data_IF_187244109190
#
_entry.id   IF_187244109190
#
_cell.length_a   1.000
_cell.length_b   1.000
_cell.length_c   1.000
_cell.angle_alpha   90.00
_cell.angle_beta   90.00
_cell.angle_gamma   90.00
#
_symmetry.space_group_name_H-M   'P 1'
#
loop_
_entity.id
_entity.type
_entity.pdbx_description
1 polymer ?
#
# COMPACT_ATOMS: atom_id res chain seq x y z
N UNK A 1 22.19 9.62 11.18
CA UNK A 1 21.46 8.48 11.60
C UNK A 1 19.79 9.06 11.49
N UNK A 2 19.75 9.70 12.01
CA UNK A 2 17.79 10.16 12.20
C UNK A 2 17.94 10.30 10.54
N UNK A 3 18.45 10.85 9.86
CA UNK A 3 18.28 11.59 8.50
C UNK A 3 17.56 10.24 7.55
N UNK A 4 18.92 9.03 7.74
CA UNK A 4 18.53 7.55 7.55
C UNK A 4 17.40 7.06 7.91
N UNK A 5 17.41 7.15 8.99
CA UNK A 5 15.87 6.26 9.97
C UNK A 5 14.61 6.93 9.28
N UNK A 6 14.60 7.76 9.26
CA UNK A 6 13.02 8.59 8.21
C UNK A 6 13.05 8.31 6.50
N UNK A 7 14.59 9.00 6.27
CA UNK A 7 14.26 8.01 4.91
C UNK A 7 14.14 6.99 4.80
N UNK A 8 14.62 6.13 5.17
CA UNK A 8 14.09 4.15 5.76
C UNK A 8 12.87 4.27 5.66
N UNK A 9 11.86 4.46 6.79
CA UNK A 9 10.69 4.45 7.10
C UNK A 9 9.43 5.52 6.07
N UNK A 10 9.98 6.34 5.80
CA UNK A 10 9.36 7.02 4.42
C UNK A 10 9.31 6.45 3.30
N UNK A 11 10.48 6.07 2.79
CA UNK A 11 10.29 5.14 1.40
C UNK A 11 10.02 4.01 1.68
N UNK A 12 9.76 3.35 2.87
CA UNK A 12 9.26 1.82 2.83
C UNK A 12 7.69 2.32 3.16
N UNK A 13 7.59 2.59 3.59
CA UNK A 13 5.82 3.01 3.80
C UNK A 13 5.40 3.56 2.71
N UNK A 14 6.12 4.62 2.15
CA UNK A 14 5.72 4.78 0.47
C UNK A 14 5.44 3.66 -0.47
N UNK A 15 6.51 3.27 -0.66
CA UNK A 15 6.34 1.52 -1.25
C UNK A 15 4.74 1.43 -1.13
N UNK A 16 5.50 0.65 0.12
CA UNK A 16 3.82 0.12 0.45
C UNK A 16 1.99 0.52 -0.06
N UNK A 17 2.79 1.22 0.68
CA UNK A 17 0.98 2.80 -0.13
C UNK A 17 1.44 2.30 -1.39
N UNK A 18 2.03 2.78 -2.68
CA UNK A 18 1.67 2.86 -3.63
C UNK A 18 1.33 1.22 -4.43
N UNK A 19 1.84 0.08 -3.68
CA UNK A 19 1.22 -1.71 -3.81
C UNK A 19 -0.14 -1.72 -3.21
N UNK A 20 -0.25 -1.10 -1.98
CA UNK A 20 -1.69 -1.57 -0.95
C UNK A 20 -2.49 0.02 -0.76
N UNK A 21 -3.46 0.21 -0.29
CA UNK A 21 -4.16 0.93 -0.05
C UNK A 21 -4.04 1.35 1.65
N UNK A 22 -4.06 2.24 2.37
CA UNK A 22 -4.31 3.08 3.44
C UNK A 22 -5.20 1.89 4.58
N UNK A 23 -6.62 1.40 4.02
CA UNK A 23 -7.32 0.97 4.08
C UNK A 23 -7.85 -0.18 3.81
N UNK A 24 -8.09 -1.65 3.47
CA UNK A 24 -8.56 -2.31 2.94
C UNK A 24 -10.14 -2.91 3.51
N UNK A 25 -10.48 -3.32 3.25
CA UNK A 25 -12.23 -3.52 3.54
C UNK A 25 -12.43 -5.14 2.66
N UNK A 26 -12.71 -6.57 2.74
CA UNK A 26 -12.59 -7.57 2.67
C UNK A 26 -13.88 -8.41 2.87
N UNK A 27 -13.83 -9.55 2.83
CA UNK A 27 -14.94 -10.48 3.77
C UNK A 27 -14.31 -11.04 5.24
N UNK A 28 -14.79 -10.79 5.74
CA UNK A 28 -14.49 -11.90 7.29
C UNK A 28 -14.08 -13.48 6.58
N UNK A 29 -14.80 -13.99 5.68
CA UNK A 29 -14.87 -15.23 5.32
C UNK A 29 -14.21 -15.06 3.84
N UNK A 30 -12.57 -15.54 4.16
CA UNK A 30 -11.56 -15.11 3.22
C UNK A 30 -11.15 -16.71 3.01
N UNK A 31 -11.06 -17.33 1.77
CA UNK A 31 -10.74 -18.70 1.29
C UNK A 31 -9.17 -18.93 2.00
N UNK A 32 -8.98 -20.24 2.46
CA UNK A 32 -7.42 -20.51 2.60
C UNK A 32 -6.23 -19.93 1.64
N UNK A 33 -6.22 -19.69 0.37
CA UNK A 33 -5.81 -19.37 -0.56
C UNK A 33 -5.04 -17.87 -1.11
N UNK A 34 -5.91 -16.98 -0.26
CA UNK A 34 -5.93 -15.72 -0.17
C UNK A 34 -6.25 -15.46 -1.19
N UNK A 35 -7.14 -16.07 -1.98
CA UNK A 35 -8.27 -15.63 -2.97
C UNK A 35 -9.06 -14.68 -2.22
N UNK A 36 -10.10 -13.70 -2.56
CA UNK A 36 -11.10 -13.16 -2.22
C UNK A 36 -12.13 -13.08 -2.12
N UNK A 37 -13.07 -13.36 -1.32
CA UNK A 37 -14.47 -13.92 -1.74
C UNK A 37 -15.34 -12.51 -2.09
N UNK A 38 -16.51 -12.77 -2.74
CA UNK A 38 -17.34 -11.63 -2.88
C UNK A 38 -17.65 -11.11 -1.93
N UNK A 39 -17.53 -9.38 -1.75
CA UNK A 39 -18.20 -8.98 -1.04
C UNK A 39 -19.66 -8.05 -1.85
N UNK A 40 -20.86 -7.72 -1.20
CA UNK A 40 -21.71 -6.91 -1.84
C UNK A 40 -22.16 -5.58 -1.70
N UNK A 41 -21.60 -4.43 -2.30
CA UNK A 41 -21.48 -3.03 -2.05
C UNK A 41 -22.53 -2.42 -2.32
N UNK A 42 -24.23 -3.38 -2.40
CA UNK A 42 -25.14 -2.99 -2.85
C UNK A 42 -25.86 -2.56 -1.39
N UNK A 43 -26.48 -1.06 -1.09
CA UNK A 43 -26.81 -0.38 -0.26
C UNK A 43 -25.76 -0.13 0.44
N UNK A 44 -24.30 0.03 0.67
CA UNK A 44 -23.19 0.66 0.89
C UNK A 44 -22.56 1.93 0.72
N UNK A 45 -23.51 2.62 1.65
CA UNK A 45 -22.79 4.50 1.84
C UNK A 45 -21.43 4.16 2.10
N UNK A 46 -20.57 4.48 1.42
CA UNK A 46 -18.90 5.27 1.85
C UNK A 46 -19.16 6.45 2.13
N UNK A 47 -20.02 7.14 3.38
CA UNK A 47 -19.70 8.37 3.08
C UNK A 47 -18.17 9.13 2.76
N UNK A 48 -18.66 9.93 1.51
CA UNK A 48 -17.35 10.84 1.14
C UNK A 48 -16.75 11.89 2.26
N UNK A 49 -15.88 11.05 3.44
CA UNK A 49 -15.32 11.99 4.68
C UNK A 49 -14.40 12.80 3.36
N UNK A 50 -14.42 14.08 4.16
CA UNK A 50 -13.13 15.25 3.51
C UNK A 50 -11.75 14.56 3.16
N UNK A 51 -11.38 13.63 3.85
CA UNK A 51 -10.04 12.70 4.38
C UNK A 51 -9.52 12.04 3.10
N UNK A 52 -11.11 11.38 2.49
CA UNK A 52 -10.76 10.38 1.14
C UNK A 52 -10.79 10.98 0.04
N UNK A 53 -9.26 10.22 -0.48
CA UNK A 53 -8.97 10.59 -1.61
C UNK A 53 -9.86 9.96 -3.11
N UNK A 54 -9.66 8.33 -2.98
CA UNK A 54 -10.71 7.65 -3.26
C UNK A 54 -10.49 6.33 -3.12
N UNK A 55 -11.49 5.35 -3.83
CA UNK A 55 -11.65 4.17 -3.47
C UNK A 55 -11.97 3.76 -4.86
N UNK A 56 -11.00 2.43 -4.74
CA UNK A 56 -10.85 1.44 -5.75
C UNK A 56 -11.12 0.05 -5.56
N UNK A 57 -11.95 -0.68 -6.25
CA UNK A 57 -12.55 -2.38 -6.26
C UNK A 57 -11.29 -2.71 -6.59
N UNK A 58 -11.28 -4.16 -5.84
CA UNK A 58 -10.52 -5.36 -6.30
C UNK A 58 -10.78 -6.33 -5.99
N UNK A 59 -10.20 -7.28 -6.89
CA UNK A 59 -10.13 -9.07 -6.15
C UNK A 59 -8.78 -9.75 -6.23
N UNK A 60 -8.12 -10.74 -5.88
CA UNK A 60 -7.55 -11.89 -5.94
C UNK A 60 -7.55 -12.98 -6.61
N UNK A 61 -6.98 -13.28 -7.10
CA UNK A 61 -7.26 -14.78 -7.84
C UNK A 61 -5.52 -15.45 -7.71
N UNK A 62 -5.50 -16.58 -7.36
CA UNK A 62 -4.73 -17.58 -7.76
C UNK A 62 -4.55 -18.38 -8.55
N UNK A 63 -3.06 -18.46 -9.90
CA UNK A 63 -3.25 -19.11 -11.14
C UNK A 63 -1.83 -19.16 -11.04
N UNK A 64 -2.00 -20.16 -11.79
CA UNK A 64 -0.43 -21.36 -12.24
C UNK A 64 0.39 -21.05 -13.84
N UNK A 65 0.94 -19.99 -13.89
CA UNK A 65 1.04 -19.91 -15.63
C UNK A 65 2.83 -20.89 -15.91
N UNK A 66 2.14 -21.64 -17.00
CA UNK A 66 2.61 -22.73 -17.84
C UNK A 66 3.50 -21.99 -18.89
N UNK A 67 4.63 -22.57 -19.12
CA UNK A 67 5.48 -22.50 -20.75
C UNK A 67 5.97 -23.50 -21.21
N UNK A 68 4.96 -23.79 -22.74
CA UNK A 68 5.55 -24.80 -22.99
C UNK A 68 7.17 -24.53 -23.79
N UNK A 69 8.00 -24.91 -23.25
CA UNK A 69 9.20 -24.97 -23.63
C UNK A 69 9.77 -26.22 -24.50
N UNK A 70 9.96 -25.43 -25.83
CA UNK A 70 10.39 -26.89 -26.61
C UNK A 70 11.68 -27.61 -26.61
N UNK A 71 12.26 -27.84 -25.02
CA UNK A 71 13.34 -28.30 -24.43
C UNK A 71 12.32 -28.95 -23.14
N UNK A 72 12.31 -30.16 -22.50
CA UNK A 72 11.68 -31.08 -22.06
C UNK A 72 11.31 -30.56 -20.72
N UNK A 73 11.23 -29.46 -19.98
CA UNK A 73 10.97 -28.76 -18.68
C UNK A 73 9.93 -27.96 -18.83
N UNK A 74 8.52 -28.38 -17.95
CA UNK A 74 7.73 -27.30 -18.39
C UNK A 74 7.82 -26.36 -17.12
N UNK A 75 8.17 -25.41 -17.20
CA UNK A 75 8.43 -24.23 -16.02
C UNK A 75 7.09 -23.80 -15.68
N UNK A 76 6.90 -23.80 -14.43
CA UNK A 76 5.73 -23.78 -13.91
C UNK A 76 6.10 -22.92 -12.57
N UNK A 77 4.90 -21.47 -12.84
CA UNK A 77 5.26 -20.42 -11.94
C UNK A 77 3.80 -19.95 -11.00
N UNK A 78 3.63 -20.22 -9.60
CA UNK A 78 2.54 -19.87 -9.05
C UNK A 78 2.10 -18.09 -9.13
N UNK A 79 1.30 -17.65 -9.07
CA UNK A 79 0.99 -15.98 -8.78
C UNK A 79 -0.48 -15.95 -8.65
N UNK A 80 -0.16 -15.12 -7.41
CA UNK A 80 -1.66 -14.05 -7.27
C UNK A 80 -1.64 -13.30 -8.12
N UNK A 81 -3.04 -12.96 -9.29
CA UNK A 81 -3.52 -11.74 -9.69
C UNK A 81 -3.94 -11.19 -8.94
N UNK A 82 -4.11 -9.54 -8.74
CA UNK A 82 -4.55 -8.50 -8.55
C UNK A 82 -5.59 -8.24 -9.40
N UNK A 83 -6.65 -8.10 -9.53
CA UNK A 83 -7.68 -7.40 -10.47
C UNK A 83 -7.86 -5.63 -10.04
N UNK A 84 -8.05 -5.39 -11.41
CA UNK A 84 -7.56 -4.00 -11.06
C UNK A 84 -8.39 -2.94 -12.01
N UNK A 85 -8.84 -1.99 -12.06
CA UNK A 85 -10.45 -1.70 -12.79
C UNK A 85 -9.86 -0.63 -13.41
N UNK A 86 -9.05 -0.11 -13.07
CA UNK A 86 -8.28 0.94 -14.23
C UNK A 86 -6.75 1.03 -13.78
N UNK A 87 -5.68 0.30 -15.04
CA UNK A 87 -5.01 0.60 -14.87
C UNK A 87 -4.25 1.79 -15.31
N UNK A 88 -4.64 2.97 -15.82
CA UNK A 88 -4.24 4.03 -16.09
C UNK A 88 -4.52 4.99 -14.67
N UNK A 89 -5.45 4.65 -14.21
CA UNK A 89 -5.56 5.76 -12.60
C UNK A 89 -4.61 5.18 -12.00
N UNK A 90 -4.41 4.19 -11.53
CA UNK A 90 -3.18 2.91 -11.06
C UNK A 90 -2.29 3.57 -10.68
N UNK A 91 -1.69 4.52 -9.53
CA UNK A 91 -0.68 4.96 -9.31
C UNK A 91 0.74 4.44 -8.71
N UNK A 92 0.58 2.81 -8.81
CA UNK A 92 1.50 2.34 -8.69
C UNK A 92 2.31 1.33 -9.89
N UNK A 93 0.73 0.96 -10.72
CA UNK A 93 1.38 0.45 -12.26
C UNK A 93 2.35 1.81 -12.79
N UNK A 94 2.12 3.35 -13.03
CA UNK A 94 2.57 3.99 -13.20
C UNK A 94 3.98 4.28 -13.26
N UNK A 95 3.88 4.05 -11.39
CA UNK A 95 5.40 4.52 -10.64
C UNK A 95 6.31 3.49 -11.27
N UNK A 96 5.79 2.10 -11.50
CA UNK A 96 6.71 0.71 -11.29
C UNK A 96 6.89 0.26 -12.92
N UNK A 97 5.86 0.38 -13.71
CA UNK A 97 6.16 0.07 -15.10
C UNK A 97 7.44 0.36 -16.18
N UNK A 98 8.45 -0.45 -16.48
CA UNK A 98 9.41 -1.13 -16.73
C UNK A 98 9.53 -0.69 -18.45
N UNK A 99 8.32 -1.64 -18.49
CA UNK A 99 8.77 -2.17 -20.46
C UNK A 99 7.29 -2.23 -20.60
N UNK A 100 6.51 -2.23 -21.23
CA UNK A 100 5.18 -1.96 -22.40
C UNK A 100 4.25 -0.91 -21.99
N UNK A 101 3.00 -1.10 -22.48
CA UNK A 101 1.98 0.14 -22.37
C UNK A 101 0.68 -0.22 -21.37
N UNK A 102 0.18 0.20 -20.44
CA UNK A 102 -0.46 -0.09 -19.39
C UNK A 102 -1.95 -0.25 -20.49
N UNK A 103 -2.56 -1.26 -20.11
CA UNK A 103 -4.28 -1.69 -21.24
C UNK A 103 -5.28 -0.33 -20.55
N UNK A 104 -5.91 0.36 -22.48
CA UNK A 104 -6.70 1.06 -22.29
C UNK A 104 -8.22 -0.03 -21.89
N UNK A 105 -8.67 -0.06 -20.89
CA UNK A 105 -10.28 -0.60 -21.08
C UNK A 105 -11.60 0.16 -21.32
N UNK A 106 -11.57 0.24 -22.51
CA UNK A 106 -12.75 0.77 -23.26
C UNK A 106 -14.01 -0.41 -23.38
N UNK A 107 -14.40 -0.38 -21.86
CA UNK A 107 -15.83 -0.91 -21.63
C UNK A 107 -15.92 -2.63 -21.90
N UNK A 108 -14.70 -3.24 -22.33
CA UNK A 108 -14.15 -4.32 -23.40
C UNK A 108 -13.27 -5.33 -22.39
N UNK A 109 -13.77 -6.31 -21.61
CA UNK A 109 -12.85 -7.36 -20.85
C UNK A 109 -11.57 -7.73 -21.66
N UNK A 110 -10.35 -7.44 -20.87
CA UNK A 110 -9.11 -7.58 -21.28
C UNK A 110 -8.38 -8.61 -20.79
N UNK A 111 -8.11 -9.54 -21.74
CA UNK A 111 -6.89 -10.42 -21.51
C UNK A 111 -5.44 -9.88 -21.61
N UNK A 112 -4.97 -9.16 -21.31
CA UNK A 112 -3.46 -8.50 -21.00
C UNK A 112 -4.03 -8.57 -19.49
N UNK A 113 -2.15 -8.78 -19.13
CA UNK A 113 -1.57 -8.83 -17.64
C UNK A 113 -0.21 -8.36 -17.89
N UNK A 114 -0.18 -7.64 -16.66
CA UNK A 114 1.02 -7.26 -16.27
C UNK A 114 2.25 -8.00 -15.04
N UNK A 115 2.94 -8.20 -15.52
CA UNK A 115 4.20 -9.31 -14.74
C UNK A 115 5.39 -8.72 -13.95
N UNK A 116 5.84 -8.96 -13.42
CA UNK A 116 7.22 -8.64 -12.88
C UNK A 116 8.03 -8.97 -13.69
N UNK A 117 9.20 -8.46 -13.66
CA UNK A 117 10.55 -8.40 -14.27
C UNK A 117 11.18 -9.81 -14.19
N UNK A 118 11.09 -9.90 -12.69
CA UNK A 118 12.11 -11.22 -11.77
C UNK A 118 10.62 -12.64 -12.45
N UNK A 119 9.65 -12.47 -12.90
CA UNK A 119 8.61 -13.82 -13.35
C UNK A 119 8.86 -13.41 -14.32
N UNK A 120 8.84 -12.22 -15.55
CA UNK A 120 9.19 -12.60 -16.83
C UNK A 120 10.82 -12.41 -16.86
N UNK A 121 11.93 -12.90 -16.50
CA UNK A 121 13.13 -13.83 -16.53
C UNK A 121 12.70 -15.12 -15.96
N UNK A 122 12.22 -15.41 -15.20
CA UNK A 122 12.43 -16.52 -14.47
C UNK A 122 11.58 -17.71 -15.73
N UNK A 123 10.62 -16.91 -16.49
CA UNK A 123 9.84 -17.64 -17.65
C UNK A 123 10.34 -17.10 -18.82
N UNK A 124 11.73 -16.68 -18.98
CA UNK A 124 11.79 -15.98 -19.88
C UNK A 124 11.18 -15.74 -21.35
N UNK A 125 9.68 -14.93 -20.98
CA UNK A 125 8.77 -14.53 -21.50
C UNK A 125 9.70 -12.74 -21.64
N UNK A 126 8.42 -12.30 -22.64
CA UNK A 126 8.94 -11.35 -23.44
C UNK A 126 7.12 -10.64 -24.09
N UNK A 127 7.51 -9.46 -24.25
CA UNK A 127 6.37 -8.14 -24.21
C UNK A 127 5.07 -9.20 -25.40
N UNK A 128 3.89 -8.91 -25.29
CA UNK A 128 3.00 -9.67 -26.54
C UNK A 128 2.88 -11.51 -26.26
N UNK A 129 3.98 -12.25 -25.69
CA UNK A 129 3.81 -13.42 -25.52
C UNK A 129 2.57 -13.55 -25.27
N UNK A 130 1.89 -14.42 -25.58
CA UNK A 130 0.99 -15.71 -25.34
C UNK A 130 1.28 -16.34 -23.89
N UNK A 131 0.65 -16.35 -23.03
CA UNK A 131 0.80 -17.11 -21.65
C UNK A 131 -0.44 -17.83 -21.32
N UNK A 132 -0.13 -19.03 -21.22
CA UNK A 132 -1.29 -20.18 -20.50
C UNK A 132 -1.23 -19.86 -19.29
N UNK A 133 -2.12 -19.89 -18.87
CA UNK A 133 -2.51 -19.84 -17.23
C UNK A 133 -4.01 -20.31 -16.81
N UNK A 134 -3.65 -21.20 -15.51
CA UNK A 134 -4.39 -21.81 -15.22
C UNK A 134 -5.16 -21.31 -13.85
N UNK A 135 -6.60 -20.81 -13.83
CA UNK A 135 -6.72 -20.51 -12.55
C UNK A 135 -7.61 -21.79 -11.88
N UNK A 136 -7.79 -21.61 -10.68
CA UNK A 136 -8.45 -22.90 -10.04
C UNK A 136 -9.75 -22.56 -9.22
N UNK A 137 -11.13 -22.71 -10.06
CA UNK A 137 -12.37 -22.56 -9.99
C UNK A 137 -12.81 -23.53 -9.41
N UNK A 138 -13.82 -23.65 -8.12
CA UNK A 138 -14.54 -24.76 -7.62
C UNK A 138 -13.46 -26.01 -7.83
N UNK A 139 -12.10 -25.94 -7.29
CA UNK A 139 -11.59 -27.51 -7.46
C UNK A 139 -11.48 -28.01 -9.21
N UNK A 140 -11.74 -27.21 -9.89
CA UNK A 140 -11.62 -27.12 -11.28
C UNK A 140 -10.29 -26.39 -12.20
N UNK A 141 -9.21 -26.51 -12.38
CA UNK A 141 -8.36 -25.84 -13.53
C UNK A 141 -9.04 -25.61 -14.80
N UNK A 142 -8.94 -23.60 -14.67
CA UNK A 142 -9.47 -23.61 -16.05
C UNK A 142 -8.70 -23.19 -16.54
N UNK A 143 -8.30 -23.18 -17.60
CA UNK A 143 -7.12 -22.69 -18.91
C UNK A 143 -7.67 -21.23 -19.41
N UNK A 144 -6.70 -20.40 -19.25
CA UNK A 144 -6.71 -19.13 -20.09
C UNK A 144 -5.72 -18.67 -20.71
N UNK A 145 -5.61 -18.21 -22.17
CA UNK A 145 -4.60 -17.52 -22.93
C UNK A 145 -4.68 -15.90 -22.37
N UNK A 146 -3.54 -15.77 -21.99
CA UNK A 146 -3.59 -14.04 -21.56
C UNK A 146 -2.08 -13.56 -22.51
N UNK A 147 -1.86 -12.17 -22.50
CA UNK A 147 -1.35 -11.76 -22.95
C UNK A 147 -0.56 -10.88 -22.29
N UNK A 148 1.17 -11.04 -22.38
CA UNK A 148 1.75 -9.72 -21.50
C UNK A 148 2.43 -8.44 -21.75
N UNK A 149 1.28 -7.49 -21.65
CA UNK A 149 1.48 -6.21 -22.16
C UNK A 149 2.23 -5.52 -21.67
N UNK A 150 2.79 -5.74 -19.66
CA UNK A 150 3.67 -4.84 -19.37
C UNK A 150 4.88 -5.30 -18.34
N UNK A 151 5.60 -4.76 -18.24
CA UNK A 151 6.45 -5.48 -17.38
C UNK A 151 6.60 -4.51 -16.39
N UNK A 152 6.72 -4.55 -14.92
CA UNK A 152 6.99 -3.93 -13.85
C UNK A 152 7.87 -4.41 -12.79
N UNK A 153 8.58 -3.91 -12.37
CA UNK A 153 9.56 -3.84 -11.26
C UNK A 153 9.65 -2.96 -9.98
N UNK A 154 9.72 -3.27 -8.69
CA UNK A 154 9.41 -2.56 -7.61
C UNK A 154 10.34 -2.66 -6.64
N UNK A 155 11.23 -3.56 -6.65
CA UNK A 155 12.01 -4.02 -6.02
C UNK A 155 11.65 -4.67 -4.22
N UNK A 156 10.32 -4.72 -4.20
CA UNK A 156 9.74 -5.79 -3.24
C UNK A 156 9.91 -7.36 -3.78
N UNK A 157 10.90 -7.74 -3.20
CA UNK A 157 10.82 -9.19 -3.25
C UNK A 157 9.24 -9.80 -3.30
N UNK A 158 8.76 -9.76 -2.03
CA UNK A 158 7.21 -10.38 -1.71
C UNK A 158 6.65 -9.91 -2.72
N UNK A 159 6.30 -8.38 -3.46
CA UNK A 159 5.37 -8.47 -4.36
C UNK A 159 5.97 -8.56 -5.65
N UNK A 160 7.48 -8.69 -5.89
CA UNK A 160 7.85 -9.21 -7.66
C UNK A 160 7.85 -10.31 -7.43
N UNK A 161 7.85 -11.13 -6.61
CA UNK A 161 7.93 -12.87 -7.02
C UNK A 161 6.33 -13.48 -6.68
N UNK A 162 5.47 -12.76 -6.28
CA UNK A 162 4.10 -13.38 -6.36
C UNK A 162 2.91 -12.70 -6.76
N UNK A 163 3.04 -11.67 -7.34
CA UNK A 163 2.18 -10.44 -7.85
C UNK A 163 1.95 -10.54 -9.33
N UNK A 164 0.67 -10.73 -10.40
CA UNK A 164 0.21 -10.05 -11.25
C UNK A 164 -0.43 -9.48 -11.59
N UNK A 165 -1.36 -8.22 -12.30
CA UNK A 165 -2.09 -7.85 -12.79
C UNK A 165 -2.93 -7.85 -13.71
N UNK A 166 -4.37 -8.11 -12.99
CA UNK A 166 -5.31 -8.22 -14.55
C UNK A 166 -6.25 -7.03 -14.59
N UNK A 167 -7.27 -7.19 -15.51
CA UNK A 167 -8.40 -6.65 -15.89
C UNK A 167 -9.67 -7.39 -14.43
N UNK A 168 -10.07 -6.30 -13.60
CA UNK A 168 -11.07 -6.83 -12.49
C UNK A 168 -12.27 -7.57 -13.10
N UNK A 169 -12.47 -6.80 -14.26
CA UNK A 169 -14.05 -7.64 -15.09
C UNK A 169 -13.33 -9.21 -15.72
N UNK A 170 -12.50 -9.32 -15.56
CA UNK A 170 -11.80 -10.61 -16.07
C UNK A 170 -12.23 -11.85 -15.49
N UNK A 171 -11.69 -10.75 -13.68
CA UNK A 171 -11.27 -12.32 -12.58
C UNK A 171 -12.81 -12.44 -12.09
N UNK A 172 -13.72 -11.41 -12.44
CA UNK A 172 -14.95 -11.07 -12.37
C UNK A 172 -15.72 -12.29 -12.97
N UNK A 173 -15.15 -12.65 -14.07
CA UNK A 173 -15.77 -13.64 -15.13
C UNK A 173 -15.06 -14.81 -14.82
N UNK A 174 -14.19 -15.57 -14.80
CA UNK A 174 -13.11 -16.44 -14.25
C UNK A 174 -13.66 -16.47 -12.46
N UNK A 175 -14.25 -15.94 -11.77
CA UNK A 175 -14.62 -16.52 -10.70
C UNK A 175 -16.69 -16.64 -10.92
N UNK A 176 -17.42 -16.51 -11.77
CA UNK A 176 -18.00 -16.36 -11.79
C UNK A 176 -19.20 -15.66 -10.88
N UNK A 177 -18.43 -14.35 -10.59
CA UNK A 177 -19.02 -13.65 -9.55
C UNK A 177 -20.39 -12.98 -9.80
N UNK A 178 -21.57 -12.95 -9.70
CA UNK A 178 -22.95 -12.35 -10.06
C UNK A 178 -23.57 -13.50 -10.96
N UNK A 179 -24.67 -13.34 -11.44
CA UNK A 179 -25.86 -13.27 -11.86
C UNK A 179 -25.79 -13.16 -13.50
N UNK A 180 -25.71 -13.75 -14.35
CA UNK A 180 -25.64 -13.61 -15.91
C UNK A 180 -26.76 -13.98 -16.60
N UNK A 181 -27.75 -13.56 -17.01
CA UNK A 181 -29.34 -13.97 -17.32
C UNK A 181 -28.28 -14.61 -18.54
N UNK A 182 -28.93 -16.03 -18.78
CA UNK A 182 -28.93 -16.56 -20.07
C UNK A 182 -30.03 -16.98 -20.54
N UNK A 183 -30.46 -16.49 -22.16
CA UNK A 183 -31.73 -17.04 -22.47
C UNK A 183 -31.92 -17.61 -23.78
N UNK A 184 -32.68 -18.43 -24.18
CA UNK A 184 -32.78 -19.09 -25.36
C UNK A 184 -34.08 -18.88 -25.81
N UNK A 185 -34.22 -18.73 -27.01
CA UNK A 185 -35.86 -18.53 -27.29
C UNK A 185 -36.39 -19.78 -28.80
N UNK A 186 -37.56 -19.76 -28.88
CA UNK A 186 -38.31 -20.77 -30.02
C UNK A 186 -39.19 -20.16 -30.08
N UNK A 187 -39.23 -20.16 -32.08
CA UNK A 187 -40.70 -19.60 -32.70
C UNK A 187 -41.85 -20.77 -32.90
N UNK A 188 -42.76 -20.63 -32.36
CA UNK A 188 -44.04 -21.67 -32.08
C UNK A 188 -44.49 -21.71 -33.60
N UNK A 189 -44.66 -23.28 -33.64
CA UNK A 189 -44.54 -23.91 -35.04
C UNK A 189 -45.53 -22.64 -35.93
N UNK A 190 -46.63 -21.95 -35.72
CA UNK A 190 -47.41 -21.07 -35.99
C UNK A 190 -46.79 -19.60 -36.28
N UNK A 191 -45.57 -19.10 -35.89
CA UNK A 191 -45.08 -18.52 -36.00
C UNK A 191 -45.69 -17.46 -35.58
N UNK A 192 -46.72 -17.12 -34.69
CA UNK A 192 -47.25 -16.08 -34.05
C UNK A 192 -46.93 -15.96 -32.27
N UNK A 193 -46.41 -16.97 -31.99
CA UNK A 193 -45.48 -16.22 -30.44
C UNK A 193 -44.10 -16.68 -30.35
N UNK A 194 -43.25 -16.22 -29.77
CA UNK A 194 -42.36 -16.65 -29.02
C UNK A 194 -42.06 -17.22 -27.98
N UNK A 195 -41.78 -18.11 -27.54
CA UNK A 195 -41.43 -18.51 -26.22
C UNK A 195 -39.79 -18.43 -25.63
N UNK A 196 -39.49 -17.42 -25.00
CA UNK A 196 -38.21 -17.35 -24.22
C UNK A 196 -38.13 -18.11 -22.94
N UNK A 197 -36.97 -19.03 -22.72
CA UNK A 197 -36.22 -19.90 -21.48
C UNK A 197 -35.31 -19.25 -21.09
N UNK A 198 -35.21 -19.06 -20.10
CA UNK A 198 -34.09 -18.55 -18.74
C UNK A 198 -33.69 -19.78 -18.25
N UNK A 199 -31.98 -20.20 -19.14
CA UNK A 199 -31.65 -21.57 -19.17
C UNK A 199 -30.73 -21.57 -17.66
N UNK A 200 -30.31 -20.45 -17.01
CA UNK A 200 -29.62 -20.07 -15.85
C UNK A 200 -30.08 -21.34 -14.71
N UNK A 201 -28.76 -21.67 -13.89
CA UNK A 201 -29.22 -22.81 -12.69
C UNK A 201 -28.45 -21.90 -11.48
N UNK A 202 -29.06 -21.63 -10.36
CA UNK A 202 -28.56 -21.29 -8.73
C UNK A 202 -27.67 -22.33 -8.66
N UNK A 203 -26.64 -22.17 -8.02
CA UNK A 203 -25.30 -22.67 -7.40
C UNK A 203 -25.75 -23.19 -6.21
N UNK A 204 -26.32 -22.42 -4.93
CA UNK A 204 -26.58 -22.51 -3.94
C UNK A 204 -27.27 -22.00 -3.38
N UNK A 205 -29.19 -21.88 -4.11
CA UNK A 205 -30.03 -21.31 -4.10
C UNK A 205 -30.89 -21.29 -4.94
N UNK A 206 -32.08 -20.51 -5.13
CA UNK A 206 -33.11 -20.62 -5.91
C UNK A 206 -32.93 -19.38 -7.04
N UNK A 207 -33.74 -19.09 -7.89
CA UNK A 207 -33.53 -17.88 -8.78
C UNK A 207 -34.81 -17.68 -8.76
N UNK A 208 -35.29 -16.35 -9.11
CA UNK A 208 -36.62 -15.55 -9.61
C UNK A 208 -36.61 -15.01 -10.39
N UNK A 209 -37.85 -14.75 -11.54
CA UNK A 209 -37.45 -13.66 -12.30
C UNK A 209 -38.64 -12.64 -12.72
N UNK A 210 -38.62 -11.38 -12.77
CA UNK A 210 -39.25 -10.78 -12.81
C UNK A 210 -39.49 -10.06 -14.22
N UNK A 211 -41.00 -10.38 -15.13
CA UNK A 211 -40.51 -10.65 -16.88
C UNK A 211 -41.00 -8.83 -16.92
N UNK A 212 -41.25 -8.40 -16.37
CA UNK A 212 -41.83 -6.53 -16.47
C UNK A 212 -42.93 -6.28 -15.82
N UNK A 213 -43.46 -7.09 -14.76
CA UNK A 213 -44.60 -7.14 -14.08
C UNK A 213 -44.60 -6.95 -12.97
N UNK A 214 -43.44 -6.75 -12.19
CA UNK A 214 -43.17 -6.00 -10.48
C UNK A 214 -43.20 -7.58 -9.88
N UNK A 215 -43.56 -8.72 -10.23
CA UNK A 215 -44.02 -10.06 -9.11
C UNK A 215 -42.66 -10.79 -9.61
N UNK A 216 -41.83 -11.00 -8.73
CA UNK A 216 -40.94 -12.08 -8.60
C UNK A 216 -41.61 -13.44 -8.57
N UNK A 217 -41.12 -14.34 -9.77
CA UNK A 217 -41.70 -15.67 -10.07
C UNK A 217 -40.93 -16.76 -10.22
N UNK A 218 -40.72 -17.82 -9.59
CA UNK A 218 -40.13 -18.73 -10.42
C UNK A 218 -40.17 -19.33 -11.24
N UNK A 219 -40.47 -18.87 -12.37
CA UNK A 219 -41.07 -19.03 -13.85
C UNK A 219 -39.71 -18.58 -14.72
N UNK A 220 -39.17 -19.52 -14.99
CA UNK A 220 -38.19 -19.76 -16.04
C UNK A 220 -38.49 -19.45 -17.42
N UNK A 221 -39.78 -19.31 -18.26
CA UNK A 221 -40.57 -18.78 -19.40
C UNK A 221 -41.48 -17.75 -19.51
N UNK A 222 -41.26 -17.39 -20.39
CA UNK A 222 -42.53 -16.07 -20.69
C UNK A 222 -42.71 -16.51 -22.23
N UNK A 223 -43.69 -16.00 -22.41
CA UNK A 223 -44.79 -16.31 -23.96
C UNK A 223 -44.92 -15.19 -24.48
N UNK A 224 -44.56 -14.03 -25.41
CA UNK A 224 -45.21 -13.10 -26.16
C UNK A 224 -45.34 -12.97 -27.66
N UNK A 225 -46.12 -12.30 -28.74
CA UNK A 225 -46.53 -12.52 -29.64
C UNK A 225 -45.34 -11.67 -30.56
N UNK A 226 -45.17 -12.29 -31.71
CA UNK A 226 -44.43 -12.14 -32.82
C UNK A 226 -45.03 -11.14 -33.21
N UNK A 227 -46.42 -10.82 -33.69
CA UNK A 227 -46.79 -9.86 -35.04
C UNK A 227 -46.09 -8.67 -34.80
N UNK A 228 -46.14 -7.83 -33.36
CA UNK A 228 -45.33 -6.27 -33.04
C UNK A 228 -43.86 -6.73 -32.31
N UNK A 229 -43.37 -5.04 -32.13
CA UNK A 229 -41.99 -4.96 -31.88
C UNK A 229 -42.19 -4.86 -30.62
N UNK A 230 -41.91 -5.80 -29.32
CA UNK A 230 -41.67 -5.95 -28.07
C UNK A 230 -40.12 -5.74 -27.35
N UNK A 231 -40.03 -4.83 -26.70
CA UNK A 231 -39.28 -4.99 -25.95
C UNK A 231 -39.48 -5.21 -24.41
N UNK A 232 -38.82 -6.24 -23.93
CA UNK A 232 -39.17 -6.71 -22.40
C UNK A 232 -37.95 -6.64 -21.72
N UNK A 233 -38.02 -6.13 -20.69
CA UNK A 233 -37.13 -6.06 -19.32
C UNK A 233 -37.13 -6.94 -18.74
N UNK A 234 -36.44 -8.30 -18.75
CA UNK A 234 -36.03 -9.53 -17.51
C UNK A 234 -35.05 -9.03 -16.21
N UNK A 235 -35.44 -9.15 -15.35
CA UNK A 235 -34.82 -9.09 -14.32
C UNK A 235 -34.90 -10.27 -13.53
N UNK A 236 -33.40 -11.01 -13.56
CA UNK A 236 -33.47 -12.37 -12.66
C UNK A 236 -32.51 -11.77 -10.99
N UNK A 237 -33.30 -12.50 -10.25
CA UNK A 237 -32.94 -12.53 -8.62
C UNK A 237 -32.24 -13.78 -8.18
N UNK A 238 -31.11 -13.54 -8.06
CA UNK A 238 -30.22 -14.87 -7.27
C UNK A 238 -30.76 -14.88 -5.49
N UNK A 239 -31.19 -15.89 -5.19
CA UNK A 239 -30.95 -15.64 -3.56
C UNK A 239 -30.33 -17.13 -3.14
N UNK A 240 -29.04 -16.57 -2.69
CA UNK A 240 -28.15 -17.77 -1.87
C UNK A 240 -28.53 -17.73 -0.84
N UNK A 241 -28.21 -19.10 -0.24
CA UNK A 241 -28.40 -19.16 1.32
C UNK A 241 -27.00 -19.47 2.19
N UNK A 242 -26.34 -18.31 2.38
CA UNK A 242 -24.93 -17.98 2.92
C UNK A 242 -25.54 -18.51 4.37
N UNK A 243 -24.44 -18.93 4.73
CA UNK A 243 -24.77 -19.85 6.42
C UNK A 243 -25.28 -19.11 7.70
N UNK A 244 -25.09 -17.89 7.11
CA UNK A 244 -25.55 -16.86 7.91
C UNK A 244 -27.31 -15.75 7.65
N UNK A 245 -28.54 -16.65 7.78
CA UNK A 245 -29.45 -15.75 7.36
C UNK A 245 -29.76 -15.02 6.62
N UNK A 246 -29.10 -14.27 5.79
CA UNK A 246 -28.70 -13.13 4.70
C UNK A 246 -29.13 -13.30 3.21
N UNK A 247 -30.13 -13.18 2.87
CA UNK A 247 -30.42 -13.77 1.72
C UNK A 247 -29.67 -12.87 0.85
N UNK A 248 -28.59 -12.82 0.24
CA UNK A 248 -28.25 -11.58 -0.64
C UNK A 248 -28.71 -11.75 -1.91
N UNK A 249 -29.22 -10.71 -2.43
CA UNK A 249 -30.42 -10.67 -3.78
C UNK A 249 -29.81 -9.50 -4.64
N UNK A 250 -29.05 -10.29 -5.39
CA UNK A 250 -28.44 -9.14 -6.22
C UNK A 250 -29.53 -9.48 -7.55
N UNK A 251 -29.96 -8.25 -8.17
CA UNK A 251 -30.29 -8.59 -9.24
C UNK A 251 -29.58 -8.32 -10.63
N UNK A 252 -29.90 -9.55 -11.64
CA UNK A 252 -29.70 -9.02 -13.06
C UNK A 252 -30.44 -8.56 -14.00
N UNK A 253 -30.16 -7.78 -14.93
CA UNK A 253 -31.23 -7.29 -15.69
C UNK A 253 -30.83 -7.43 -17.42
N UNK A 254 -31.62 -8.06 -17.74
CA UNK A 254 -31.29 -8.11 -19.10
C UNK A 254 -32.82 -7.71 -19.95
N UNK A 255 -32.50 -6.84 -21.09
CA UNK A 255 -33.32 -6.25 -21.96
C UNK A 255 -33.67 -7.36 -23.34
N UNK A 256 -34.35 -7.58 -23.69
CA UNK A 256 -34.72 -8.32 -24.99
C UNK A 256 -35.74 -7.41 -25.63
N UNK A 257 -35.00 -7.02 -26.92
CA UNK A 257 -35.53 -6.70 -27.91
C UNK A 257 -36.20 -7.23 -29.33
N UNK A 258 -37.44 -7.17 -29.70
CA UNK A 258 -37.62 -8.00 -30.58
C UNK A 258 -38.01 -7.40 -32.01
N UNK A 259 -37.35 -7.29 -33.18
CA UNK A 259 -37.94 -6.44 -34.12
C UNK A 259 -38.92 -7.42 -35.22
N UNK A 260 -39.80 -7.29 -34.88
CA UNK A 260 -41.19 -7.80 -35.96
C UNK A 260 -41.04 -8.17 -37.46
N UNK A 261 -40.71 -7.07 -38.24
CA UNK A 261 -40.34 -6.36 -39.53
C UNK A 261 -38.80 -7.40 -40.01
N UNK A 262 -38.40 -7.74 -38.99
CA UNK A 262 -36.54 -8.58 -39.54
C UNK A 262 -36.93 -9.79 -38.59
N UNK A 263 -37.50 -10.40 -38.15
CA UNK A 263 -37.55 -11.40 -37.23
C UNK A 263 -36.11 -12.06 -36.42
N UNK A 264 -36.06 -10.47 -35.45
CA UNK A 264 -34.14 -10.99 -35.23
C UNK A 264 -34.50 -10.65 -33.49
N UNK A 265 -34.47 -11.33 -32.60
CA UNK A 265 -34.47 -10.71 -31.67
C UNK A 265 -32.42 -10.78 -30.78
N UNK A 266 -32.17 -9.47 -30.17
CA UNK A 266 -31.26 -8.59 -29.78
C UNK A 266 -31.61 -8.39 -27.97
N UNK A 267 -30.10 -8.57 -27.74
CA UNK A 267 -29.92 -8.72 -25.89
C UNK A 267 -29.38 -7.34 -25.84
N UNK A 268 -29.68 -6.75 -24.70
CA UNK A 268 -28.52 -6.12 -24.09
C UNK A 268 -28.53 -6.35 -22.59
N UNK A 269 -27.74 -6.36 -22.25
CA UNK A 269 -27.29 -6.41 -20.79
C UNK A 269 -27.56 -4.96 -20.21
N UNK A 270 -28.26 -4.52 -19.15
CA UNK A 270 -28.83 -3.26 -19.02
C UNK A 270 -27.92 -3.19 -17.99
N UNK A 271 -27.44 -4.05 -16.82
CA UNK A 271 -27.18 -4.02 -15.60
C UNK A 271 -26.45 -5.06 -15.10
N UNK A 272 -25.12 -5.77 -15.19
CA UNK A 272 -25.35 -6.82 -14.68
C UNK A 272 -25.03 -7.06 -13.34
N UNK A 273 -25.27 -7.71 -12.52
CA UNK A 273 -25.38 -8.31 -11.07
C UNK A 273 -23.59 -8.32 -10.09
N UNK A 274 -22.67 -8.63 -11.31
CA UNK A 274 -21.54 -8.65 -11.08
C UNK A 274 -20.41 -7.43 -10.81
N UNK A 275 -21.30 -5.69 -11.13
CA UNK A 275 -20.97 -4.51 -11.09
C UNK A 275 -21.50 -4.43 -9.42
N UNK A 276 -22.05 -4.57 -8.56
CA UNK A 276 -22.24 -4.99 -6.89
C UNK A 276 -21.19 -5.52 -6.71
N UNK A 277 -21.04 -6.32 -7.25
CA UNK A 277 -19.39 -7.67 -6.70
C UNK A 277 -17.96 -6.93 -6.54
N UNK A 278 -17.50 -7.46 -5.14
CA UNK A 278 -15.96 -7.30 -5.32
C UNK A 278 -15.29 -8.37 -4.62
N UNK A 279 -13.61 -8.10 -4.90
CA UNK A 279 -13.22 -9.12 -3.89
C UNK A 279 -12.96 -8.40 -2.38
N UNK A 280 -13.07 -7.03 -2.59
CA UNK A 280 -12.53 -6.02 -1.72
C UNK A 280 -12.59 -4.47 -2.11
N UNK A 281 -12.55 -3.54 -1.30
CA UNK A 281 -12.21 -2.08 -1.64
C UNK A 281 -11.10 -1.57 -0.88
N UNK A 282 -10.06 -1.03 -1.82
CA UNK A 282 -8.90 -0.42 -1.46
C UNK A 282 -9.28 1.27 -1.11
N UNK A 283 -9.07 1.33 -0.12
CA UNK A 283 -9.07 3.46 0.50
C UNK A 283 -8.36 3.72 0.52
N UNK A 284 -7.91 4.90 0.02
CA UNK A 284 -7.03 6.23 0.12
C UNK A 284 -7.44 6.96 0.88
N UNK A 285 -6.42 7.73 1.57
CA UNK A 285 -6.70 8.29 2.70
C UNK A 285 -5.77 9.95 1.80
N UNK A 286 -6.73 11.32 2.29
CA UNK A 286 -5.65 12.56 2.26
C UNK A 286 -4.55 12.81 3.64
N UNK A 287 -4.72 12.18 4.50
CA UNK A 287 -3.98 12.27 5.67
C UNK A 287 -3.49 10.55 5.85
N UNK A 288 -2.84 10.09 5.94
CA UNK A 288 -2.28 8.71 6.53
C UNK A 288 -2.41 8.51 8.12
N UNK A 289 -2.36 9.70 9.13
CA UNK A 289 -2.41 9.77 10.16
C UNK A 289 -3.71 9.39 10.77
N UNK A 290 -4.82 9.75 9.95
CA UNK A 290 -6.17 9.60 10.31
C UNK A 290 -6.85 8.26 10.04
N UNK A 291 -5.90 7.30 9.51
CA UNK A 291 -6.54 5.82 9.08
C UNK A 291 -6.87 5.00 10.16
N UNK A 292 -6.68 5.26 11.59
CA UNK A 292 -7.45 4.48 12.71
C UNK A 292 -8.66 5.13 12.93
N UNK A 293 -8.83 6.56 12.86
CA UNK A 293 -10.34 6.95 13.01
C UNK A 293 -11.13 6.49 12.35
N UNK A 294 -11.06 6.95 10.54
CA UNK A 294 -11.55 6.48 9.21
C UNK A 294 -11.94 5.14 9.82
N UNK A 295 -10.91 3.90 9.78
CA UNK A 295 -11.28 2.60 10.43
C UNK A 295 -12.14 2.26 11.38
N UNK A 296 -12.46 3.29 12.20
CA UNK A 296 -13.65 3.02 13.49
C UNK A 296 -15.01 3.62 12.42
N UNK A 297 -14.89 4.72 12.04
CA UNK A 297 -16.06 5.26 11.41
C UNK A 297 -16.57 3.83 10.68
N UNK A 298 -15.60 3.60 9.61
CA UNK A 298 -16.14 2.45 8.53
C UNK A 298 -16.87 0.72 9.28
N UNK A 299 -16.31 0.49 10.74
CA UNK A 299 -16.78 -0.37 11.02
C UNK A 299 -18.00 -0.21 11.91
N UNK A 300 -18.45 1.44 11.45
CA UNK A 300 -19.87 1.33 12.54
C UNK A 300 -20.77 1.04 10.96
N UNK A 301 -20.19 1.34 9.80
CA UNK A 301 -21.43 1.40 8.57
C UNK A 301 -21.15 0.13 8.09
N UNK A 302 -20.22 -0.65 8.25
CA UNK A 302 -20.03 -2.47 7.63
C UNK A 302 -19.96 -2.78 9.02
N UNK A 303 -20.80 -4.16 8.59
CA UNK A 303 -20.90 -5.33 9.11
C UNK A 303 -19.76 -6.25 10.00
N UNK A 304 -20.42 -6.96 10.79
CA UNK A 304 -19.37 -7.69 11.10
C UNK A 304 -18.76 -8.80 10.08
N UNK A 305 -19.52 -9.40 8.77
CA UNK A 305 -18.75 -9.95 8.12
C UNK A 305 -18.15 -9.53 7.17
N UNK A 306 -17.50 -7.87 7.22
CA UNK A 306 -16.26 -6.92 6.77
C UNK A 306 -15.40 -7.29 7.46
N UNK A 307 -14.19 -7.84 7.11
CA UNK A 307 -12.85 -7.57 7.95
C UNK A 307 -12.21 -6.06 7.39
N UNK A 308 -12.32 -4.89 8.31
CA UNK A 308 -11.22 -3.69 7.98
C UNK A 308 -10.36 -3.54 8.41
N UNK A 309 -9.24 -3.76 7.36
CA UNK A 309 -7.90 -4.09 8.02
C UNK A 309 -7.02 -2.58 7.91
N UNK A 310 -5.97 -1.93 8.54
CA UNK A 310 -4.91 -0.87 7.77
C UNK A 310 -3.61 -1.66 7.23
N UNK A 311 -3.05 -0.76 7.15
CA UNK A 311 -1.91 -1.34 5.78
C UNK A 311 -0.74 -1.67 7.14
N UNK A 312 -0.65 -1.03 8.20
CA UNK A 312 0.04 -1.57 9.41
C UNK A 312 0.10 -2.90 9.83
N UNK A 313 -1.66 -3.00 9.75
CA UNK A 313 -1.89 -4.26 10.52
C UNK A 313 -1.94 -5.61 8.71
N UNK A 314 -2.03 -5.70 8.03
CA UNK A 314 -1.82 -6.13 6.87
C UNK A 314 -0.26 -6.56 7.03
N UNK A 315 0.73 -6.01 7.33
CA UNK A 315 1.76 -5.43 7.35
C UNK A 315 2.78 -5.46 8.09
N UNK A 316 2.66 -6.31 9.61
CA UNK A 316 2.69 -5.86 10.54
C UNK A 316 4.37 -6.48 11.03
N UNK A 317 4.85 -7.18 10.53
CA UNK A 317 6.15 -7.67 10.36
C UNK A 317 6.94 -6.28 9.77
N UNK A 318 6.58 -5.59 8.51
CA UNK A 318 7.67 -4.49 8.24
C UNK A 318 7.54 -3.50 9.26
N UNK A 319 5.96 -3.14 9.34
CA UNK A 319 6.08 -2.31 10.34
C UNK A 319 6.91 -2.02 11.81
N UNK A 320 6.67 -3.61 12.80
CA UNK A 320 7.33 -3.86 13.47
C UNK A 320 8.95 -3.76 13.76
N UNK A 321 9.33 -4.53 12.04
CA UNK A 321 11.04 -4.23 12.01
C UNK A 321 11.56 -2.37 11.83
N UNK A 322 10.74 -1.67 11.32
CA UNK A 322 10.91 -0.31 11.04
C UNK A 322 10.83 0.47 12.29
N UNK A 323 10.09 0.03 13.46
CA UNK A 323 10.04 0.32 14.31
C UNK A 323 11.04 0.24 15.23
N UNK A 324 11.82 -1.09 14.77
CA UNK A 324 12.93 -1.83 15.97
C UNK A 324 13.73 -0.59 15.39
N UNK A 325 13.99 -0.32 13.99
CA UNK A 325 14.99 0.15 13.51
C UNK A 325 15.35 1.87 14.16
N UNK A 326 13.83 2.33 14.49
CA UNK A 326 13.88 3.69 15.06
C UNK A 326 13.79 4.06 16.84
N UNK A 327 13.75 2.44 17.07
CA UNK A 327 14.22 2.19 18.81
C UNK A 327 15.82 1.96 18.54
N UNK A 328 16.60 1.45 18.06
CA UNK A 328 17.99 1.94 17.73
C UNK A 328 18.83 2.44 17.77
N UNK A 329 18.22 3.44 16.83
CA UNK A 329 18.73 5.13 16.72
C UNK A 329 18.45 6.11 18.00
N UNK A 330 17.03 5.91 18.07
CA UNK A 330 17.08 6.41 19.64
C UNK A 330 18.43 5.89 20.42
N UNK A 331 18.06 5.04 20.90
CA UNK A 331 19.39 4.11 21.82
C UNK A 331 20.87 4.97 21.33
N UNK A 332 21.19 4.71 20.11
CA UNK A 332 22.59 5.64 19.39
C UNK A 332 22.38 6.73 19.84
N UNK A 333 21.45 7.74 19.70
CA UNK A 333 21.69 8.98 19.52
C UNK A 333 21.81 9.45 21.07
N UNK A 334 20.97 8.63 22.33
CA UNK A 334 21.51 8.85 23.77
C UNK A 334 22.45 8.79 23.79
N UNK A 335 23.43 7.87 23.55
CA UNK A 335 24.89 7.56 23.37
C UNK A 335 25.96 8.60 22.98
N UNK A 336 25.20 9.11 22.04
CA UNK A 336 26.20 9.91 21.35
C UNK A 336 26.36 10.84 22.07
N UNK A 337 24.84 11.35 22.63
CA UNK A 337 24.52 12.62 23.13
C UNK A 337 25.68 12.50 24.71
N UNK A 338 25.74 11.59 25.71
CA UNK A 338 26.36 10.98 26.32
C UNK A 338 27.64 11.03 26.36
N UNK A 339 28.55 10.38 24.95
CA UNK A 339 29.86 10.87 24.85
C UNK A 339 30.26 12.10 24.52
N UNK A 340 29.24 12.65 24.25
CA UNK A 340 29.56 14.27 23.92
C UNK A 340 29.71 15.17 24.96
N UNK A 341 28.79 14.86 26.20
CA UNK A 341 28.54 15.19 27.14
C UNK A 341 30.06 15.51 27.52
N UNK A 342 30.79 13.91 27.83
CA UNK A 342 31.97 13.56 28.36
C UNK A 342 32.78 14.28 27.90
N UNK A 343 33.14 14.51 26.28
CA UNK A 343 34.12 14.61 25.54
C UNK A 343 34.04 16.21 26.02
N UNK A 344 33.32 16.77 25.57
CA UNK A 344 33.37 18.70 25.81
C UNK A 344 33.23 18.89 27.45
N UNK A 345 32.96 18.46 28.79
CA UNK A 345 33.43 18.41 29.60
C UNK A 345 35.22 18.19 30.08
N UNK A 346 35.70 17.40 29.13
CA UNK A 346 37.38 16.76 29.24
C UNK A 346 37.70 18.11 28.73
N UNK A 347 37.33 18.75 27.77
CA UNK A 347 37.92 19.83 26.91
C UNK A 347 37.95 21.21 27.75
N UNK A 348 37.07 21.29 28.23
CA UNK A 348 36.96 22.02 29.31
C UNK A 348 37.72 22.48 30.50
N UNK A 349 37.66 20.87 31.23
CA UNK A 349 38.70 20.69 31.69
C UNK A 349 40.02 20.65 31.79
N UNK A 350 40.73 20.37 30.50
CA UNK A 350 41.94 20.44 30.28
C UNK A 350 42.38 22.01 29.85
N UNK A 351 41.13 22.83 29.33
CA UNK A 351 41.49 24.22 29.27
C UNK A 351 41.70 24.71 30.43
N UNK A 352 40.99 24.45 31.12
CA UNK A 352 41.00 25.03 32.46
C UNK A 352 42.50 24.93 33.42
N UNK A 353 43.11 23.55 33.54
CA UNK A 353 44.41 23.28 33.64
C UNK A 353 45.50 23.90 32.73
N UNK A 354 45.04 24.02 31.84
CA UNK A 354 46.37 24.70 30.67
C UNK A 354 46.30 26.42 31.18
N UNK A 355 44.91 27.23 31.72
CA UNK A 355 44.67 28.46 32.09
C UNK A 355 45.17 28.73 33.80
N UNK A 356 45.89 27.65 34.34
CA UNK A 356 45.77 27.60 35.74
C UNK A 356 46.85 28.83 36.53
N UNK A 357 47.40 29.42 35.61
CA UNK A 357 48.40 30.43 35.95
C UNK A 357 47.29 31.66 35.76
N UNK A 358 46.79 32.03 34.48
CA UNK A 358 45.59 33.01 34.31
C UNK A 358 44.64 33.36 35.16
N UNK A 359 44.42 32.11 35.82
CA UNK A 359 42.77 31.92 37.15
C UNK A 359 43.66 31.86 38.25
N UNK A 360 44.81 32.24 38.53
CA UNK A 360 45.49 32.09 40.06
C UNK A 360 45.66 33.75 39.70
N UNK A 361 46.22 34.55 38.69
CA UNK A 361 46.46 36.13 38.90
C UNK A 361 45.30 36.74 38.97
N UNK A 362 44.09 36.18 38.08
CA UNK A 362 43.02 36.75 38.45
C UNK A 362 42.35 36.86 39.42
N UNK A 363 42.30 36.02 39.98
CA UNK A 363 41.95 35.65 41.81
C UNK A 363 42.87 36.69 42.75
N UNK A 364 44.03 36.51 42.37
CA UNK A 364 45.01 37.69 43.17
C UNK A 364 44.47 39.19 42.79
N UNK A 365 44.12 39.45 41.61
CA UNK A 365 43.17 40.52 41.56
C UNK A 365 41.87 40.78 41.92
N UNK A 366 41.43 39.57 42.45
CA UNK A 366 39.85 39.97 43.11
C UNK A 366 38.78 39.67 42.76
N UNK A 367 39.11 39.08 41.32
CA UNK A 367 38.06 38.71 40.68
C UNK A 367 37.13 37.41 41.10
N UNK A 368 35.59 37.65 41.25
CA UNK A 368 34.46 37.18 41.65
C UNK A 368 34.40 35.58 40.94
N UNK A 369 34.46 34.22 41.82
CA UNK A 369 34.31 32.79 41.30
C UNK A 369 33.51 32.70 40.58
N UNK A 370 32.03 33.32 40.38
CA UNK A 370 31.23 33.36 39.73
C UNK A 370 31.45 34.16 37.78
N UNK A 371 32.43 35.15 38.42
CA UNK A 371 32.97 35.97 36.74
C UNK A 371 33.77 35.09 36.00
N UNK A 372 34.74 34.37 37.07
CA UNK A 372 35.52 33.40 36.63
C UNK A 372 35.00 32.12 35.97
N UNK A 373 33.89 31.64 36.02
CA UNK A 373 32.77 30.29 36.13
C UNK A 373 32.32 30.86 34.69
N UNK A 374 32.14 31.97 34.58
CA UNK A 374 31.04 32.91 33.28
C UNK A 374 31.89 32.47 32.08
N UNK A 375 33.62 32.87 32.20
CA UNK A 375 34.39 33.30 31.79
C UNK A 375 34.57 31.98 30.74
N UNK A 376 34.90 31.02 31.19
CA UNK A 376 34.71 29.67 30.82
C UNK A 376 33.67 29.06 30.18
N UNK A 377 32.36 29.12 30.77
CA UNK A 377 31.21 28.86 30.37
C UNK A 377 31.19 29.36 28.91
N UNK A 378 31.37 30.73 28.89
CA UNK A 378 31.05 31.25 27.62
C UNK A 378 32.43 30.66 26.56
N UNK A 379 33.24 30.63 26.65
CA UNK A 379 34.91 29.97 26.21
C UNK A 379 34.11 28.63 25.57
N UNK A 380 33.64 28.07 25.81
CA UNK A 380 32.81 26.74 25.81
C UNK A 380 31.94 26.38 25.48
N UNK A 381 30.84 27.22 25.63
CA UNK A 381 29.80 27.85 24.66
C UNK A 381 30.15 27.93 23.49
N UNK A 382 31.37 28.92 23.33
CA UNK A 382 31.49 29.74 21.62
C UNK A 382 32.03 27.96 20.79
N UNK A 383 32.89 27.50 21.47
CA UNK A 383 33.46 26.29 21.01
C UNK A 383 32.65 25.34 20.47
N UNK A 384 31.56 25.03 21.30
CA UNK A 384 30.51 24.15 21.26
C UNK A 384 29.53 24.29 20.14
N UNK A 385 29.14 26.05 20.12
CA UNK A 385 28.38 26.31 18.84
C UNK A 385 29.14 26.67 17.85
N UNK A 386 30.58 26.59 17.38
CA UNK A 386 31.11 26.26 16.65
C UNK A 386 31.43 24.92 15.76
N UNK A 387 31.48 23.98 17.10
CA UNK A 387 31.39 22.33 16.28
C UNK A 387 29.88 22.16 16.12
N UNK A 388 28.74 22.43 16.62
CA UNK A 388 27.63 22.06 15.80
C UNK A 388 27.02 22.96 14.96
N UNK A 389 27.83 23.94 14.28
CA UNK A 389 27.59 24.43 13.17
C UNK A 389 28.25 23.68 11.69
N UNK A 390 29.58 23.47 12.50
CA UNK A 390 30.68 22.88 11.48
C UNK A 390 29.69 21.18 11.41
N UNK A 391 29.33 20.30 12.55
CA UNK A 391 29.46 19.44 12.35
C UNK A 391 27.66 19.11 11.44
N UNK A 392 26.98 19.94 11.20
CA UNK A 392 25.68 20.25 10.85
C UNK A 392 26.10 20.70 8.89
N UNK A 393 26.99 21.72 9.11
CA UNK A 393 27.13 21.29 7.70
C UNK A 393 27.70 20.43 7.11
N UNK A 394 28.73 19.54 7.38
CA UNK A 394 29.35 18.48 7.13
C UNK A 394 28.37 17.56 7.06
N UNK A 395 27.69 17.59 7.75
CA UNK A 395 25.95 16.18 7.65
C UNK A 395 25.22 17.09 6.42
N UNK A 396 24.71 18.05 6.47
CA UNK A 396 24.14 18.09 5.02
C UNK A 396 25.11 18.15 3.53
N UNK A 397 25.81 18.40 4.12
CA UNK A 397 26.90 17.68 2.65
C UNK A 397 26.56 16.60 1.91
N UNK A 398 27.13 15.68 3.18
CA UNK A 398 26.59 14.40 3.18
C UNK A 398 25.28 14.10 2.59
N UNK A 399 24.62 14.53 3.05
CA UNK A 399 23.13 14.09 2.85
C UNK A 399 22.83 14.39 1.21
N UNK A 400 23.42 15.78 0.84
CA UNK A 400 22.76 15.77 -0.61
C UNK A 400 23.69 15.09 -1.37
N UNK A 401 25.04 15.05 -1.22
CA UNK A 401 26.13 13.82 -1.96
C UNK A 401 25.45 12.65 -2.20
N UNK A 402 24.52 12.04 -1.04
CA UNK A 402 24.33 10.85 -1.22
C UNK A 402 23.02 10.91 -1.62
N UNK A 403 22.44 12.02 -1.87
CA UNK A 403 20.92 11.87 -2.86
C UNK A 403 21.52 12.11 -3.92
N UNK A 404 22.30 12.45 -4.08
CA UNK A 404 22.38 13.23 -5.80
C UNK A 404 23.62 12.14 -6.46
N UNK A 405 24.19 11.08 -5.85
CA UNK A 405 25.16 10.43 -6.04
C UNK A 405 24.96 8.81 -6.28
N UNK A 406 24.06 8.35 -5.12
CA UNK A 406 23.15 6.91 -4.36
C UNK A 406 24.65 6.54 -4.04
N UNK A 407 26.02 6.82 -3.37
CA UNK A 407 27.05 6.12 -3.49
C UNK A 407 26.85 4.83 -2.50
N UNK A 408 26.16 5.30 -1.28
CA UNK A 408 25.69 3.72 -0.70
C UNK A 408 24.67 3.42 -1.19
N UNK A 409 24.83 1.99 -1.70
CA UNK A 409 24.28 1.29 -2.40
C UNK A 409 23.99 -0.09 -1.08
N UNK A 410 22.50 -0.29 -1.28
CA UNK A 410 22.15 -1.15 -0.27
C UNK A 410 21.66 -3.18 -1.32
N UNK A 411 22.03 -4.19 -0.60
CA UNK A 411 21.50 -5.46 -1.15
C UNK A 411 19.55 -5.03 -1.16
N UNK A 412 19.02 -4.86 -1.96
CA UNK A 412 17.53 -4.73 -2.34
C UNK A 412 16.65 -6.34 -1.70
N UNK A 413 17.53 -7.09 -1.62
CA UNK A 413 16.69 -8.50 -0.91
C UNK A 413 16.48 -8.24 0.64
N UNK A 414 17.52 -7.52 0.84
CA UNK A 414 17.19 -7.68 2.31
C UNK A 414 16.24 -6.30 2.63
N UNK A 415 17.13 -5.28 2.28
CA UNK A 415 16.43 -4.28 2.83
C UNK A 415 15.36 -3.04 1.94
N UNK A 416 15.02 -3.77 0.95
CA UNK A 416 13.39 -3.23 0.22
C UNK A 416 13.84 -2.31 -0.50
N UNK A 417 15.17 -2.00 -0.58
CA UNK A 417 15.42 -0.46 -1.16
C UNK A 417 17.14 -0.80 -2.12
N UNK A 418 17.32 -0.13 -3.03
CA UNK A 418 18.31 -0.02 -3.96
C UNK A 418 20.05 0.77 -2.90
N UNK A 419 19.49 2.11 -2.14
CA UNK A 419 20.13 3.10 -2.07
C UNK A 419 19.81 3.48 -0.58
N UNK A 420 20.72 3.73 0.19
CA UNK A 420 20.39 4.57 1.79
C UNK A 420 19.99 5.82 1.46
N UNK A 421 18.61 6.07 1.60
CA UNK A 421 17.67 6.98 2.00
C UNK A 421 17.93 8.08 2.70
N UNK A 422 18.30 9.12 2.62
CA UNK A 422 18.57 10.40 3.21
C UNK A 422 17.36 11.52 3.19
N UNK A 423 16.39 11.56 4.25
CA UNK A 423 16.15 12.71 4.75
C UNK A 423 16.38 13.91 4.81
N UNK A 424 15.44 14.98 4.82
CA UNK A 424 16.08 15.97 5.50
C UNK A 424 14.62 16.18 6.62
N UNK A 425 14.21 15.95 8.05
CA UNK A 425 13.96 16.15 8.76
C UNK A 425 13.73 17.26 9.46
N UNK A 426 14.02 18.40 9.07
CA UNK A 426 14.37 19.90 9.48
C UNK A 426 14.13 19.92 10.92
N UNK A 427 12.60 19.90 11.21
CA UNK A 427 12.18 20.31 12.79
C UNK A 427 12.53 19.43 13.67
N UNK A 428 13.28 17.59 12.91
CA UNK A 428 13.43 17.18 13.71
C UNK A 428 14.80 16.93 14.59
N UNK A 429 15.83 17.72 13.44
CA UNK A 429 17.01 17.57 13.40
C UNK A 429 17.68 18.81 14.16
N UNK A 430 16.36 19.95 14.15
CA UNK A 430 17.06 21.28 15.22
C UNK A 430 16.38 21.19 16.26
N UNK A 431 15.46 20.15 16.69
CA UNK A 431 15.04 19.76 18.36
C UNK A 431 16.35 18.47 18.82
N UNK A 432 16.87 18.01 18.00
CA UNK A 432 17.75 16.72 18.75
C UNK A 432 19.47 17.91 18.82
N UNK A 433 19.46 19.04 18.06
CA UNK A 433 20.80 19.63 17.89
C UNK A 433 20.19 20.77 19.38
N UNK A 434 18.97 21.53 19.53
CA UNK A 434 18.87 22.04 20.78
C UNK A 434 19.26 21.45 21.92
N UNK A 435 18.48 19.85 22.07
CA UNK A 435 18.34 18.87 23.44
C UNK A 435 19.77 19.07 23.66
N UNK A 436 20.51 18.38 22.24
CA UNK A 436 22.33 18.23 22.77
C UNK A 436 23.12 18.85 22.64
N UNK A 437 22.93 20.38 22.42
CA UNK A 437 23.15 21.73 22.98
C UNK A 437 22.97 22.06 24.21
N UNK A 438 22.09 21.97 24.69
CA UNK A 438 21.83 21.89 26.46
C UNK A 438 22.54 21.49 27.12
N UNK A 439 22.14 19.86 26.70
CA UNK A 439 22.79 18.89 27.67
C UNK A 439 24.56 19.16 27.89
N UNK A 440 25.07 19.30 26.57
CA UNK A 440 26.65 19.72 26.25
C UNK A 440 26.12 21.14 27.30
N UNK A 441 26.05 21.77 26.94
CA UNK A 441 25.94 23.74 28.41
C UNK A 441 25.86 23.16 29.39
N UNK A 442 24.73 22.19 30.06
CA UNK A 442 24.65 22.38 31.19
C UNK A 442 26.35 21.12 31.79
N UNK A 443 26.38 20.23 31.28
CA UNK A 443 27.61 19.50 31.53
C UNK A 443 28.58 20.02 31.93
N UNK A 444 29.05 21.33 30.78
CA UNK A 444 30.22 22.06 31.30
C UNK A 444 29.65 23.07 32.29
N UNK A 445 28.60 22.87 33.30
CA UNK A 445 28.90 23.22 34.30
C UNK A 445 29.65 22.83 35.38
N UNK A 446 29.99 21.65 35.58
CA UNK A 446 30.49 20.70 36.49
C UNK A 446 31.97 21.23 36.47
N UNK A 447 32.44 20.98 35.44
CA UNK A 447 34.03 21.41 35.22
C UNK A 447 34.48 22.69 35.72
N UNK A 448 33.15 23.92 35.57
CA UNK A 448 33.65 25.27 35.87
C UNK A 448 33.71 25.94 37.10
N UNK A 449 32.94 24.57 37.83
CA UNK A 449 32.98 24.75 39.66
C UNK A 449 34.43 24.17 40.05
N UNK A 450 35.22 23.21 39.22
CA UNK A 450 36.65 22.91 39.97
C UNK A 450 37.63 24.42 39.43
N UNK A 451 37.25 25.26 38.46
CA UNK A 451 38.29 26.64 38.10
C UNK A 451 38.08 27.53 39.79
N UNK A 452 37.05 27.27 40.26
CA UNK A 452 36.47 28.02 40.98
C UNK A 452 37.19 27.85 42.45
N UNK A 453 37.80 26.63 42.77
CA UNK A 453 38.41 25.67 43.91
C UNK A 453 39.80 25.76 43.40
N UNK A 454 40.38 26.35 42.66
CA UNK A 454 41.81 26.80 42.72
C UNK A 454 42.42 27.85 43.40
N UNK A 455 43.16 27.32 44.29
CA UNK A 455 44.15 28.86 45.25
C UNK A 455 44.77 29.47 44.47
N UNK A 456 44.94 30.54 44.43
CA UNK A 456 46.36 31.68 43.97
C UNK A 456 47.21 31.33 44.14
N UNK A 457 47.81 30.76 45.78
CA UNK A 457 49.28 30.69 45.40
C UNK A 457 49.84 29.29 45.33
N UNK A 458 48.34 27.80 45.23
CA UNK A 458 48.90 26.73 44.69
C UNK A 458 49.24 27.07 42.81
N UNK A 459 48.42 27.91 42.22
CA UNK A 459 48.21 28.27 40.78
C UNK A 459 49.56 28.80 40.22
N UNK A 460 50.32 29.73 41.04
CA UNK A 460 51.16 30.94 40.94
C UNK A 460 52.60 30.05 41.27
N UNK A 461 52.50 28.84 41.63
CA UNK A 461 53.68 28.30 42.46
C UNK A 461 53.77 26.91 41.36
N UNK A 462 52.66 26.36 40.87
CA UNK A 462 52.95 25.47 40.11
C UNK A 462 53.93 25.47 38.55
N UNK A 463 55.01 24.94 38.85
CA UNK A 463 55.64 24.44 37.49
C UNK A 463 54.96 23.60 36.68
N UNK A 464 54.67 24.12 35.30
CA UNK A 464 54.01 22.90 34.70
C UNK A 464 54.99 22.49 33.34
#
# INVERSE_FOLDING_TARGET
>A
TVSIATGFQNQIKNKLLSFGSHIQIESMFQSNNKETSPINLLNKNIDENKNLISIEEYAYKSAIIQLKNRSSSNEVEGLLFKGIENFKRNKFLKKYLIDGVLPNFNNKVNDTVILSRKTCQKLSLKLNDKITTFFISDGNPRQRNLILGGIYETGLEKVDSKFGFIDLQYLKKINNWGLTLKTKYHFDSDSSTITINVTNKSKNGFLLYDWGNQLKVPNNQSIFSAKKDCTLKLIGFEFSNLKNNNLINIPDTLIIKYAAKQNIISYENAEGSDQYLCGGLEIYLADFEKRNLVKQNLKANFGPEFKISTIDEQHQEIFAWLNLIYQNVYIILVLMIAVAVINMSCALLVLIVEKTKMIGILKALGIRNTSLRKIFITHGGLLLSVGFLGGNILAGIIITVQNEIEFLKLPQENYYLDTVPMDYPTLNILAINLIAFLFCFLAMTLPSIISSKISPIKAINSEI
#
